data_IF_562226269754
#
_entry.id   IF_562226269754
#
_cell.length_a   1.000
_cell.length_b   1.000
_cell.length_c   1.000
_cell.angle_alpha   90.00
_cell.angle_beta   90.00
_cell.angle_gamma   90.00
#
_symmetry.space_group_name_H-M   'P 1'
#
loop_
_entity.id
_entity.type
_entity.pdbx_description
1 polymer ?
#
# COMPACT_ATOMS: atom_id res chain seq x y z
N UNK A 1 -7.87 -15.00 21.31
CA UNK A 1 -8.34 -13.59 21.38
C UNK A 1 -9.37 -12.82 20.67
N UNK A 2 -8.92 -12.53 19.49
CA UNK A 2 -9.67 -12.31 18.50
C UNK A 2 -11.20 -12.34 18.33
N UNK A 3 -11.33 -14.01 18.43
CA UNK A 3 -13.11 -14.05 18.81
C UNK A 3 -13.79 -13.63 20.05
N UNK A 4 -12.74 -13.25 20.62
CA UNK A 4 -13.47 -12.65 22.27
C UNK A 4 -13.94 -11.24 21.81
N UNK A 5 -13.80 -10.73 20.90
CA UNK A 5 -14.31 -9.00 21.25
C UNK A 5 -15.77 -9.02 20.44
N UNK A 6 -16.29 -9.35 19.66
CA UNK A 6 -17.12 -9.91 19.08
C UNK A 6 -18.17 -9.59 20.20
N UNK A 7 -17.60 -11.07 21.28
CA UNK A 7 -18.57 -11.60 22.42
C UNK A 7 -18.20 -10.66 23.31
N UNK A 8 -17.75 -9.62 23.85
CA UNK A 8 -17.24 -8.37 24.66
C UNK A 8 -18.44 -7.32 24.20
N UNK A 9 -18.26 -6.63 22.88
CA UNK A 9 -19.75 -6.22 22.36
C UNK A 9 -20.74 -6.23 22.34
N UNK A 10 -20.95 -7.88 22.60
CA UNK A 10 -22.78 -8.47 22.34
C UNK A 10 -23.40 -8.13 24.22
N UNK A 11 -21.74 -8.58 24.44
CA UNK A 11 -22.14 -8.65 26.31
C UNK A 11 -22.22 -7.33 27.08
N UNK A 12 -21.79 -6.23 26.16
CA UNK A 12 -21.71 -4.46 26.53
C UNK A 12 -23.21 -4.22 26.22
N UNK A 13 -24.14 -4.82 25.50
CA UNK A 13 -25.18 -4.22 25.22
C UNK A 13 -25.20 -3.50 23.93
N UNK A 14 -24.34 -3.60 23.40
CA UNK A 14 -24.21 -2.28 21.77
C UNK A 14 -24.43 -4.05 20.68
N UNK A 15 -25.19 -3.11 19.80
CA UNK A 15 -25.84 -4.06 18.93
C UNK A 15 -25.66 -3.12 17.40
N UNK A 16 -24.53 -3.36 16.81
CA UNK A 16 -24.22 -3.11 15.37
C UNK A 16 -25.02 -3.34 14.08
N UNK A 17 -25.37 -2.07 13.54
CA UNK A 17 -26.00 -2.64 12.52
C UNK A 17 -24.87 -3.22 11.23
N UNK A 18 -24.04 -2.56 11.26
CA UNK A 18 -23.07 -3.19 9.97
C UNK A 18 -21.27 -2.88 10.69
N UNK A 19 -20.58 -3.77 10.37
CA UNK A 19 -19.45 -3.99 10.62
C UNK A 19 -18.48 -4.12 9.41
N UNK A 20 -17.68 -3.15 9.43
CA UNK A 20 -16.50 -3.20 8.36
C UNK A 20 -15.34 -3.19 8.40
N UNK A 21 -14.17 -4.02 7.86
CA UNK A 21 -13.27 -4.13 8.59
C UNK A 21 -12.09 -4.47 7.45
N UNK A 22 -10.53 -3.94 6.91
CA UNK A 22 -9.98 -4.38 6.47
C UNK A 22 -9.39 -5.38 6.02
N UNK A 23 -10.33 -5.97 4.52
CA UNK A 23 -10.03 -7.39 4.71
C UNK A 23 -8.81 -8.10 3.84
N UNK A 24 -7.73 -8.47 4.26
CA UNK A 24 -6.76 -8.76 3.66
C UNK A 24 -6.67 -10.54 4.01
N UNK A 25 -8.17 -11.12 4.37
CA UNK A 25 -8.12 -12.59 4.43
C UNK A 25 -7.39 -13.20 5.59
N UNK A 26 -6.71 -12.53 6.59
CA UNK A 26 -5.49 -12.96 7.80
C UNK A 26 -6.30 -13.78 8.43
N UNK A 27 -5.71 -14.72 9.68
CA UNK A 27 -6.53 -15.43 10.78
C UNK A 27 -7.35 -13.90 11.46
N UNK A 28 -6.57 -13.26 12.11
CA UNK A 28 -7.38 -12.45 12.97
C UNK A 28 -8.58 -11.80 12.66
N UNK A 29 -8.84 -11.37 10.98
CA UNK A 29 -10.06 -11.08 10.55
C UNK A 29 -11.02 -11.92 10.53
N UNK A 30 -10.47 -13.06 9.90
CA UNK A 30 -11.22 -14.08 10.17
C UNK A 30 -12.23 -14.55 11.23
N UNK A 31 -11.47 -14.70 11.95
CA UNK A 31 -11.52 -14.88 13.98
C UNK A 31 -12.83 -13.87 14.26
N UNK A 32 -12.55 -12.57 13.74
CA UNK A 32 -13.36 -11.32 14.21
C UNK A 32 -14.82 -11.66 13.52
N UNK A 33 -14.88 -11.67 11.62
CA UNK A 33 -15.90 -12.00 11.16
C UNK A 33 -17.06 -13.22 11.98
N UNK A 34 -16.26 -14.38 12.02
CA UNK A 34 -17.12 -15.01 12.68
C UNK A 34 -17.81 -15.27 13.68
N UNK A 35 -16.94 -14.25 14.59
CA UNK A 35 -17.13 -13.93 15.90
C UNK A 35 -18.82 -12.97 15.71
N UNK A 36 -18.70 -11.99 14.68
CA UNK A 36 -19.82 -11.13 13.97
C UNK A 36 -20.95 -11.67 13.63
N UNK A 37 -20.61 -12.83 12.90
CA UNK A 37 -21.64 -13.94 12.42
C UNK A 37 -22.48 -14.67 14.00
N UNK A 38 -21.62 -14.94 14.53
CA UNK A 38 -22.30 -16.00 15.76
C UNK A 38 -23.12 -15.12 16.10
N UNK A 39 -22.32 -13.88 17.11
CA UNK A 39 -22.98 -12.95 18.06
C UNK A 39 -24.11 -12.12 17.59
N UNK A 40 -24.29 -11.90 16.25
CA UNK A 40 -24.99 -10.58 15.93
C UNK A 40 -25.59 -10.94 14.11
N UNK A 41 -26.24 -11.65 14.18
CA UNK A 41 -27.15 -12.26 13.01
C UNK A 41 -27.83 -11.37 11.91
N UNK A 42 -27.94 -10.29 12.61
CA UNK A 42 -28.44 -9.18 11.38
C UNK A 42 -27.66 -7.88 11.31
N UNK A 43 -26.39 -8.03 11.85
CA UNK A 43 -25.18 -7.03 11.48
C UNK A 43 -24.65 -7.47 10.32
N UNK A 44 -24.54 -6.79 9.00
CA UNK A 44 -23.67 -6.77 8.04
C UNK A 44 -22.12 -6.47 8.05
N UNK A 45 -21.99 -7.83 7.52
CA UNK A 45 -19.63 -7.94 7.68
C UNK A 45 -19.47 -7.65 6.18
N UNK A 46 -18.81 -6.10 6.36
CA UNK A 46 -18.37 -5.52 5.03
C UNK A 46 -16.83 -5.56 4.92
N UNK A 47 -15.83 -6.12 3.99
CA UNK A 47 -14.89 -6.59 4.10
C UNK A 47 -14.03 -5.17 3.15
N UNK A 48 -13.41 -4.46 3.26
CA UNK A 48 -13.07 -3.21 2.52
C UNK A 48 -11.65 -3.57 1.80
N UNK A 49 -11.23 -3.54 0.25
CA UNK A 49 -9.68 -4.20 -0.38
C UNK A 49 -9.90 -2.39 -0.43
N UNK A 50 -8.97 -1.59 0.13
CA UNK A 50 -8.82 -0.01 -0.02
C UNK A 50 -7.39 0.09 -0.72
N UNK A 51 -6.68 -1.22 -1.02
CA UNK A 51 -5.49 -0.76 -1.84
C UNK A 51 -5.50 -1.96 -2.91
N UNK A 52 -4.36 -1.76 -3.70
CA UNK A 52 -4.44 -2.78 -4.88
C UNK A 52 -3.44 -3.61 -4.48
N UNK A 53 -4.05 -4.82 -4.10
CA UNK A 53 -3.20 -5.99 -3.58
C UNK A 53 -2.35 -6.58 -5.60
N UNK A 54 -0.89 -7.53 -4.87
CA UNK A 54 -0.59 -8.03 -5.90
C UNK A 54 -1.57 -8.92 -6.36
N UNK A 55 -1.96 -9.55 -7.30
CA UNK A 55 -2.72 -10.08 -7.83
C UNK A 55 -2.53 -11.78 -7.43
N UNK A 56 -1.11 -11.99 -7.23
CA UNK A 56 -0.72 -13.25 -6.60
C UNK A 56 -0.37 -13.70 -5.43
N UNK A 57 -1.02 -12.64 -4.48
CA UNK A 57 -1.17 -12.60 -3.06
C UNK A 57 -2.90 -13.63 -3.20
N UNK A 58 -2.56 -14.61 -3.40
CA UNK A 58 -4.04 -15.79 -3.71
C UNK A 58 -4.91 -15.84 -1.48
N UNK A 59 -3.89 -15.50 -0.98
CA UNK A 59 -4.68 -15.27 0.43
C UNK A 59 -5.99 -14.33 0.47
N UNK A 60 -5.25 -13.24 -0.70
CA UNK A 60 -6.44 -12.26 -0.54
C UNK A 60 -8.11 -12.77 -1.20
N UNK A 61 -8.48 -13.74 -1.68
CA UNK A 61 -9.10 -14.33 -2.33
C UNK A 61 -9.72 -15.44 -1.38
N UNK A 62 -11.23 -15.33 -0.88
CA UNK A 62 -11.65 -16.30 0.28
C UNK A 62 -12.65 -17.09 -0.85
N UNK A 63 -12.19 -18.36 0.00
CA UNK A 63 -12.41 -19.48 -0.32
C UNK A 63 -13.77 -19.77 -0.16
N UNK A 64 -14.37 -20.97 -0.65
CA UNK A 64 -16.21 -21.33 -0.51
C UNK A 64 -16.12 -22.18 0.75
N UNK A 65 -15.55 -22.56 1.32
CA UNK A 65 -15.46 -23.00 2.76
C UNK A 65 -15.46 -22.05 3.44
N UNK A 66 -14.90 -21.19 3.50
CA UNK A 66 -14.35 -19.71 4.03
C UNK A 66 -15.49 -19.10 4.70
N UNK A 67 -16.40 -18.82 3.23
CA UNK A 67 -17.43 -18.31 3.20
C UNK A 67 -18.92 -19.41 3.95
N UNK A 68 -18.88 -20.58 3.73
CA UNK A 68 -19.77 -21.39 4.17
C UNK A 68 -19.64 -21.07 5.82
N UNK A 69 -18.50 -21.23 6.44
CA UNK A 69 -18.09 -21.34 7.49
C UNK A 69 -18.15 -20.29 8.31
N UNK A 70 -19.01 -19.26 7.33
CA UNK A 70 -18.80 -17.76 8.45
C UNK A 70 -17.35 -16.96 8.46
N UNK A 71 -16.42 -17.43 8.17
CA UNK A 71 -14.98 -16.72 8.22
C UNK A 71 -14.90 -15.30 7.14
N UNK A 72 -15.99 -15.10 6.23
CA UNK A 72 -15.46 -14.25 4.85
C UNK A 72 -17.15 -13.21 5.01
N UNK A 73 -16.47 -11.92 4.46
CA UNK A 73 -17.80 -10.92 4.68
C UNK A 73 -18.56 -11.47 3.86
N UNK A 74 -19.98 -10.33 4.06
CA UNK A 74 -21.13 -10.96 3.61
C UNK A 74 -20.80 -10.30 2.09
N UNK A 75 -19.94 -9.23 2.12
CA UNK A 75 -20.02 -8.20 1.08
C UNK A 75 -18.66 -7.59 0.73
N UNK A 76 -17.91 -7.49 -0.16
CA UNK A 76 -16.68 -6.81 -0.78
C UNK A 76 -16.51 -5.77 -1.37
N UNK A 77 -16.36 -4.61 -0.60
CA UNK A 77 -15.77 -3.33 -1.44
C UNK A 77 -14.53 -2.92 -2.05
N UNK A 78 -14.04 -3.21 -3.36
CA UNK A 78 -12.62 -2.44 -3.39
C UNK A 78 -12.65 -1.79 -4.09
N UNK A 79 -11.49 -1.21 -4.25
CA UNK A 79 -10.67 0.32 -4.64
C UNK A 79 -10.98 0.49 -6.33
N UNK A 80 -11.72 -0.31 -6.95
CA UNK A 80 -11.77 0.38 -8.80
C UNK A 80 -12.25 -1.07 -9.31
N UNK A 81 -12.58 -1.09 -10.59
CA UNK A 81 -13.90 -1.64 -11.23
C UNK A 81 -12.88 -2.96 -11.49
N UNK A 82 -11.64 -2.45 -12.19
CA UNK A 82 -10.46 -3.39 -12.62
C UNK A 82 -10.62 -4.45 -11.35
N UNK A 83 -10.28 -4.41 -10.25
CA UNK A 83 -10.06 -5.35 -8.85
C UNK A 83 -11.83 -6.37 -8.80
N UNK A 84 -12.73 -5.38 -8.86
CA UNK A 84 -14.31 -6.21 -8.38
C UNK A 84 -14.23 -7.03 -9.87
N UNK A 85 -13.99 -6.78 -11.32
CA UNK A 85 -13.79 -7.84 -12.25
C UNK A 85 -12.96 -9.21 -12.20
N UNK A 86 -12.08 -8.96 -11.40
CA UNK A 86 -10.65 -9.72 -11.27
C UNK A 86 -11.54 -10.80 -9.86
N UNK A 87 -11.71 -10.34 -9.10
CA UNK A 87 -12.51 -11.09 -8.07
C UNK A 87 -13.72 -11.57 -8.16
N UNK A 88 -14.93 -11.04 -9.05
CA UNK A 88 -16.38 -11.66 -9.38
C UNK A 88 -15.92 -12.76 -10.42
N UNK A 89 -14.78 -12.59 -11.25
CA UNK A 89 -14.19 -13.45 -11.89
C UNK A 89 -13.84 -14.79 -11.54
N UNK A 90 -13.15 -14.74 -9.71
CA UNK A 90 -13.00 -16.23 -9.13
C UNK A 90 -14.19 -16.46 -8.62
N UNK A 91 -14.77 -15.34 -7.56
CA UNK A 91 -16.18 -15.85 -6.81
C UNK A 91 -17.12 -15.18 -7.94
N UNK A 92 -17.95 -15.80 -8.84
CA UNK A 92 -19.70 -15.46 -9.01
C UNK A 92 -20.74 -15.29 -8.34
N UNK A 93 -20.58 -16.10 -7.43
CA UNK A 93 -21.74 -16.31 -6.18
C UNK A 93 -21.65 -15.15 -5.12
N UNK A 94 -20.58 -14.14 -4.58
CA UNK A 94 -20.25 -13.66 -4.36
C UNK A 94 -20.54 -12.04 -4.65
N UNK A 95 -20.85 -11.37 -4.08
CA UNK A 95 -21.67 -9.56 -4.31
C UNK A 95 -19.93 -8.61 -3.67
N UNK A 96 -19.53 -8.15 -4.59
CA UNK A 96 -18.39 -7.09 -5.09
C UNK A 96 -19.18 -5.79 -5.40
N UNK A 97 -18.40 -4.72 -4.75
CA UNK A 97 -19.13 -3.68 -5.22
C UNK A 97 -17.73 -2.72 -5.32
N UNK A 98 -17.45 -1.30 -6.00
CA UNK A 98 -16.83 -0.16 -6.07
C UNK A 98 -16.84 0.58 -5.26
N UNK A 99 -15.91 0.80 -4.05
CA UNK A 99 -15.76 1.83 -3.07
C UNK A 99 -14.88 2.27 -3.40
N UNK A 100 -14.35 3.68 -2.55
CA UNK A 100 -13.40 4.62 -2.38
C UNK A 100 -12.39 3.87 -1.68
N UNK A 101 -10.86 4.40 -2.30
CA UNK A 101 -9.94 3.88 -1.92
C UNK A 101 -9.50 5.20 -0.58
N UNK A 102 -9.56 4.99 0.95
CA UNK A 102 -9.44 5.92 2.16
C UNK A 102 -7.72 6.11 1.66
N UNK A 103 -6.97 5.32 1.48
CA UNK A 103 -6.06 5.34 1.44
C UNK A 103 -5.47 6.39 0.33
N UNK A 104 -5.84 6.69 -1.06
CA UNK A 104 -5.45 7.44 -1.70
C UNK A 104 -6.10 8.72 -1.65
N UNK A 105 -7.15 8.71 -0.68
CA UNK A 105 -8.07 10.34 -0.50
C UNK A 105 -7.26 10.99 -0.77
N UNK A 106 -6.00 11.55 -0.36
CA UNK A 106 -4.91 12.61 -0.52
C UNK A 106 -4.91 13.10 -1.83
N UNK A 107 -4.67 11.79 -2.94
CA UNK A 107 -4.05 11.77 -4.02
C UNK A 107 -5.44 13.08 -4.93
N UNK A 108 -6.48 12.55 -4.10
CA UNK A 108 -7.82 13.44 -5.16
C UNK A 108 -7.26 14.72 -4.87
N UNK A 109 -7.32 15.33 -3.48
CA UNK A 109 -6.64 16.77 -3.00
C UNK A 109 -5.67 17.00 -3.79
N UNK A 110 -4.87 16.50 -3.82
CA UNK A 110 -3.52 17.15 -4.97
C UNK A 110 -3.84 17.01 -6.40
N UNK A 111 -5.05 16.71 -7.01
CA UNK A 111 -5.32 16.33 -8.27
C UNK A 111 -6.13 17.47 -8.31
N UNK A 112 -7.32 17.47 -7.24
CA UNK A 112 -8.23 18.45 -7.20
C UNK A 112 -7.76 20.45 -7.27
N UNK A 113 -6.70 20.12 -6.46
CA UNK A 113 -6.25 22.00 -5.99
C UNK A 113 -4.94 21.89 -6.99
N UNK A 114 -5.01 21.33 -8.10
CA UNK A 114 -4.07 21.71 -8.91
C UNK A 114 -2.43 21.91 -8.51
N UNK A 115 -1.94 20.82 -7.59
CA UNK A 115 -0.64 21.27 -7.04
C UNK A 115 0.00 20.10 -7.69
N UNK A 116 -0.16 19.47 -8.79
CA UNK A 116 0.78 18.76 -9.86
C UNK A 116 -0.04 19.31 -11.03
N UNK A 117 0.70 19.84 -11.73
CA UNK A 117 0.55 20.07 -13.27
C UNK A 117 1.58 19.18 -14.00
N UNK A 118 0.74 18.12 -14.90
CA UNK A 118 1.68 17.90 -15.92
C UNK A 118 3.26 18.42 -16.32
N UNK A 119 3.23 19.62 -16.54
CA UNK A 119 4.11 20.64 -17.05
C UNK A 119 5.06 20.93 -15.74
N UNK A 120 4.58 20.83 -14.48
CA UNK A 120 5.62 21.22 -13.06
C UNK A 120 6.78 19.84 -13.11
N UNK A 121 6.21 18.76 -13.71
CA UNK A 121 6.87 17.45 -13.61
C UNK A 121 8.40 17.40 -13.66
N UNK A 122 9.19 17.23 -13.00
CA UNK A 122 10.84 17.68 -13.94
C UNK A 122 10.99 19.18 -13.50
N UNK A 123 10.48 20.08 -13.66
CA UNK A 123 10.97 21.76 -12.95
C UNK A 123 11.78 21.46 -11.93
N UNK A 124 11.66 20.58 -10.54
CA UNK A 124 12.26 20.19 -9.71
C UNK A 124 13.11 18.85 -10.24
N UNK A 125 14.43 18.80 -10.10
CA UNK A 125 15.72 18.07 -11.03
C UNK A 125 15.68 16.93 -9.01
N UNK A 126 14.73 16.72 -8.54
CA UNK A 126 14.41 16.27 -7.79
C UNK A 126 14.09 14.19 -8.07
N UNK A 127 15.02 13.43 -7.71
CA UNK A 127 14.61 11.60 -7.47
C UNK A 127 14.46 11.28 -6.71
N UNK A 128 13.24 10.94 -6.11
CA UNK A 128 12.73 10.49 -4.75
C UNK A 128 13.04 9.17 -4.68
N UNK A 129 13.61 8.14 -3.82
CA UNK A 129 13.95 6.96 -3.94
C UNK A 129 13.65 6.34 -2.37
N UNK A 130 12.09 5.52 -2.86
CA UNK A 130 11.46 5.04 -1.38
C UNK A 130 11.59 4.29 -1.22
N UNK A 131 12.20 3.33 0.46
CA UNK A 131 12.21 2.34 0.77
C UNK A 131 11.35 1.39 1.07
N UNK A 132 11.65 0.23 1.09
CA UNK A 132 10.62 -0.25 1.90
C UNK A 132 11.14 -0.48 3.40
N UNK A 133 9.48 -1.24 4.11
CA UNK A 133 10.07 -1.44 5.76
C UNK A 133 11.17 -2.94 5.91
N UNK A 134 11.05 -3.75 4.60
CA UNK A 134 12.18 -4.90 4.89
C UNK A 134 13.51 -4.68 4.64
N UNK A 135 14.29 -4.62 5.37
CA UNK A 135 16.10 -4.31 4.75
C UNK A 135 16.12 -4.51 3.73
N UNK A 136 16.10 -6.18 3.61
CA UNK A 136 16.76 -6.88 2.26
C UNK A 136 15.87 -6.04 1.21
N UNK A 137 14.88 -5.86 0.92
CA UNK A 137 14.39 -5.03 -0.04
C UNK A 137 14.93 -3.64 -0.58
N UNK A 138 15.01 -3.12 0.88
CA UNK A 138 15.57 -1.65 0.62
C UNK A 138 16.82 -2.04 0.61
N UNK A 139 17.74 -2.99 0.56
CA UNK A 139 19.20 -3.05 0.03
C UNK A 139 19.28 -2.91 -1.14
N UNK A 140 18.54 -4.36 -2.07
CA UNK A 140 18.27 -4.51 -3.47
C UNK A 140 18.35 -3.29 -4.25
N UNK A 141 17.06 -1.92 -3.78
CA UNK A 141 16.83 -1.02 -4.41
C UNK A 141 18.30 -0.39 -4.68
N UNK A 142 18.60 -0.36 -3.44
CA UNK A 142 20.18 0.63 -3.48
C UNK A 142 21.21 -0.22 -4.28
N UNK A 143 21.28 -1.49 -4.30
CA UNK A 143 22.44 -1.90 -4.79
C UNK A 143 22.39 -1.60 -6.78
N UNK A 144 20.71 -2.18 -6.89
CA UNK A 144 20.50 -2.31 -8.06
C UNK A 144 20.36 -0.46 -8.76
N UNK A 145 20.21 0.31 -7.74
CA UNK A 145 20.63 1.46 -8.36
C UNK A 145 20.89 2.75 -8.32
N UNK A 146 22.02 2.16 -7.67
CA UNK A 146 23.58 2.96 -7.22
C UNK A 146 24.23 3.70 -7.97
N UNK A 147 24.57 3.33 -9.66
CA UNK A 147 25.12 3.22 -10.70
C UNK A 147 24.10 4.64 -11.17
N UNK A 148 23.16 4.52 -10.80
CA UNK A 148 21.64 5.68 -11.49
C UNK A 148 21.97 6.11 -10.90
N UNK A 149 21.68 6.44 -9.62
CA UNK A 149 21.91 7.52 -8.17
C UNK A 149 23.02 8.41 -8.42
N UNK A 150 24.33 7.82 -8.79
CA UNK A 150 25.81 8.53 -8.53
C UNK A 150 25.52 9.17 -10.28
N UNK A 151 25.07 8.76 -11.25
CA UNK A 151 25.02 9.33 -12.52
C UNK A 151 24.10 10.41 -12.53
N UNK A 152 22.97 10.12 -11.51
CA UNK A 152 22.15 11.06 -11.72
C UNK A 152 22.48 12.63 -11.01
N UNK A 153 23.50 12.28 -9.80
CA UNK A 153 24.09 13.17 -8.80
C UNK A 153 25.14 14.18 -9.58
N UNK A 154 26.03 13.20 -10.96
CA UNK A 154 27.25 13.81 -11.53
C UNK A 154 26.34 14.98 -12.58
N UNK A 155 24.76 14.58 -12.94
CA UNK A 155 24.23 15.46 -13.46
C UNK A 155 23.06 16.48 -13.04
N UNK A 156 23.71 16.87 -11.81
CA UNK A 156 22.82 18.12 -11.12
C UNK A 156 21.22 17.45 -10.52
N UNK A 157 21.04 16.12 -10.33
CA UNK A 157 20.03 15.97 -9.77
C UNK A 157 20.20 15.76 -8.37
N UNK A 158 19.18 16.27 -7.29
CA UNK A 158 18.92 15.79 -6.19
C UNK A 158 18.29 14.60 -5.66
N UNK A 159 18.75 13.99 -4.90
CA UNK A 159 18.21 12.74 -4.23
C UNK A 159 18.12 12.07 -3.39
N UNK A 160 16.80 12.34 -3.37
CA UNK A 160 16.30 12.38 -1.58
C UNK A 160 15.98 10.80 -1.06
N UNK A 161 15.94 10.55 -0.24
CA UNK A 161 15.79 8.81 -0.10
C UNK A 161 14.82 8.77 1.33
N UNK A 162 13.36 8.74 0.71
CA UNK A 162 12.38 8.46 2.22
C UNK A 162 12.46 7.33 2.70
N UNK A 163 12.48 6.94 4.07
CA UNK A 163 12.71 5.74 4.72
C UNK A 163 11.16 5.44 5.31
N UNK A 164 10.90 4.20 5.16
CA UNK A 164 9.52 3.71 5.72
C UNK A 164 9.44 4.34 7.36
N UNK A 165 8.12 5.07 7.83
CA UNK A 165 8.25 5.12 9.28
C UNK A 165 8.64 3.89 10.30
N UNK A 166 8.77 2.44 9.96
CA UNK A 166 9.29 1.91 11.01
C UNK A 166 11.07 1.35 10.65
N UNK A 167 11.28 1.88 9.62
CA UNK A 167 13.11 1.90 10.27
C UNK A 167 13.79 3.15 10.93
N UNK A 168 14.85 3.02 11.22
CA UNK A 168 15.14 3.66 12.10
C UNK A 168 16.44 4.57 11.30
N UNK A 169 16.97 5.62 12.01
CA UNK A 169 18.00 5.80 11.50
C UNK A 169 19.38 5.30 11.75
N UNK A 170 19.63 4.45 12.37
CA UNK A 170 20.74 3.49 12.65
C UNK A 170 20.89 2.48 11.45
N UNK A 171 19.61 2.06 10.39
CA UNK A 171 19.15 1.47 9.89
C UNK A 171 19.74 1.97 8.45
N UNK A 172 19.12 3.47 8.15
CA UNK A 172 19.26 3.99 7.18
C UNK A 172 21.26 4.61 7.12
N UNK A 173 22.18 4.82 8.22
CA UNK A 173 23.04 5.10 8.11
C UNK A 173 24.03 3.89 7.70
N UNK A 174 23.43 2.26 8.37
CA UNK A 174 24.26 1.14 7.81
C UNK A 174 24.12 0.90 6.02
N UNK A 175 22.89 1.13 5.63
CA UNK A 175 22.50 1.19 4.67
C UNK A 175 23.45 1.98 3.63
N UNK A 176 23.23 3.28 3.77
CA UNK A 176 23.91 4.06 2.86
C UNK A 176 25.29 4.06 2.93
N UNK A 177 26.07 3.44 4.23
CA UNK A 177 27.57 2.93 4.25
C UNK A 177 28.09 1.83 3.25
N UNK A 178 27.04 1.02 3.30
CA UNK A 178 27.46 -0.29 2.35
C UNK A 178 27.24 0.10 1.05
N UNK A 179 26.58 1.12 0.59
CA UNK A 179 27.19 1.54 -1.07
C UNK A 179 27.63 2.55 -1.11
N UNK A 180 29.05 3.20 -0.26
CA UNK A 180 29.24 4.21 -0.88
C UNK A 180 28.40 5.38 -1.33
N UNK A 181 27.29 5.48 -1.07
CA UNK A 181 26.80 6.78 -1.19
C UNK A 181 27.00 7.77 -0.16
N UNK A 182 28.01 8.93 -0.44
CA UNK A 182 28.13 10.04 -0.06
C UNK A 182 26.81 10.95 0.47
N UNK A 183 27.21 11.23 1.62
CA UNK A 183 25.97 11.63 2.42
C UNK A 183 25.40 13.51 1.62
N UNK A 184 26.67 13.89 1.65
CA UNK A 184 26.33 15.29 0.84
C UNK A 184 25.90 15.77 -0.63
N UNK A 185 25.30 14.79 -1.46
CA UNK A 185 24.80 14.54 -2.51
C UNK A 185 22.83 14.23 -2.42
N UNK A 186 22.96 13.38 -0.36
CA UNK A 186 21.42 12.97 -0.46
C UNK A 186 21.11 13.24 0.60
N UNK A 187 19.98 13.81 0.56
CA UNK A 187 19.01 14.33 1.53
C UNK A 187 17.74 13.13 1.60
N UNK A 188 18.12 12.87 3.46
CA UNK A 188 17.31 11.51 4.02
C UNK A 188 15.90 12.13 4.67
N UNK A 189 14.90 11.83 3.79
CA UNK A 189 13.92 12.70 4.19
C UNK A 189 12.58 11.95 5.16
N UNK A 190 12.17 12.28 6.04
CA UNK A 190 11.00 11.94 6.62
C UNK A 190 9.54 12.56 6.16
N UNK A 191 9.56 13.37 5.15
CA UNK A 191 8.40 14.16 4.58
C UNK A 191 7.36 13.25 4.09
N UNK A 192 5.58 13.17 4.41
CA UNK A 192 4.71 12.32 3.95
C UNK A 192 4.82 12.25 2.32
N UNK A 193 3.87 11.74 2.16
CA UNK A 193 3.84 11.17 0.69
C UNK A 193 2.90 12.46 -0.19
N UNK A 194 2.54 13.05 0.60
CA UNK A 194 1.41 14.34 -0.04
C UNK A 194 2.29 15.42 -0.35
N UNK A 195 3.52 15.29 0.65
CA UNK A 195 4.39 16.78 0.43
C UNK A 195 5.61 16.27 -0.38
N UNK A 196 6.04 15.03 -0.48
CA UNK A 196 7.19 14.66 -1.17
C UNK A 196 6.87 14.52 -2.62
N UNK A 197 5.86 13.97 -3.25
CA UNK A 197 5.26 13.64 -4.60
C UNK A 197 4.87 14.66 -5.79
N UNK A 198 4.69 16.03 -4.52
CA UNK A 198 4.54 17.16 -5.73
C UNK A 198 5.79 17.50 -6.24
N UNK A 199 7.06 17.17 -5.13
CA UNK A 199 8.13 17.69 -5.57
C UNK A 199 9.13 17.01 -6.37
N UNK A 200 8.61 15.77 -6.68
CA UNK A 200 9.00 14.34 -6.87
C UNK A 200 9.82 14.42 -8.56
N UNK A 201 10.53 14.66 -9.57
CA UNK A 201 10.17 14.65 -10.71
C UNK A 201 10.66 13.01 -11.15
N UNK A 202 11.05 12.05 -10.17
CA UNK A 202 11.06 10.65 -10.85
C UNK A 202 11.16 9.86 -8.81
N UNK A 203 9.89 8.65 -9.41
CA UNK A 203 10.18 8.31 -8.22
C UNK A 203 11.07 6.90 -8.53
N UNK A 204 12.37 6.40 -7.66
CA UNK A 204 12.67 4.75 -7.63
C UNK A 204 12.19 4.24 -6.40
N UNK A 205 11.62 3.07 -6.77
CA UNK A 205 10.46 2.13 -5.69
C UNK A 205 11.01 0.82 -6.01
N UNK A 206 10.73 0.11 -5.28
CA UNK A 206 10.16 -1.62 -4.93
C UNK A 206 8.99 -1.50 -5.93
N UNK A 207 8.35 -2.79 -5.56
CA UNK A 207 7.16 -3.18 -5.60
C UNK A 207 6.19 -2.47 -4.41
N UNK A 208 5.19 -1.76 -4.81
CA UNK A 208 4.24 -1.66 -3.72
C UNK A 208 3.26 0.14 -4.10
N UNK A 209 3.06 -0.17 -2.95
CA UNK A 209 1.46 1.16 -3.26
C UNK A 209 2.18 2.38 -3.99
N UNK A 210 3.02 2.96 -3.58
CA UNK A 210 3.60 4.16 -3.50
C UNK A 210 4.17 4.17 -5.29
N UNK A 211 3.92 3.46 -5.89
CA UNK A 211 4.17 2.99 -7.08
C UNK A 211 3.27 3.79 -7.84
N UNK A 212 1.82 3.02 -7.56
CA UNK A 212 0.60 3.79 -7.61
C UNK A 212 -0.01 4.95 -7.95
N UNK A 213 0.56 5.14 -6.13
CA UNK A 213 0.25 6.66 -5.87
C UNK A 213 0.98 7.93 -6.99
N UNK A 214 1.93 7.09 -7.11
CA UNK A 214 2.72 7.84 -8.30
C UNK A 214 2.61 8.19 -9.52
N UNK A 215 2.05 7.12 -9.67
CA UNK A 215 1.74 6.91 -11.51
C UNK A 215 0.32 7.73 -11.46
N UNK A 216 -0.56 7.76 -10.54
CA UNK A 216 -1.68 8.41 -10.61
C UNK A 216 -1.96 9.86 -10.60
N UNK A 217 -0.93 10.58 -10.10
CA UNK A 217 -0.05 11.83 -10.22
C UNK A 217 0.68 12.23 -11.38
N UNK A 218 0.72 11.19 -12.40
CA UNK A 218 1.76 11.04 -13.85
C UNK A 218 2.78 11.34 -13.40
N UNK A 219 3.49 11.04 -12.08
CA UNK A 219 5.03 11.21 -11.31
C UNK A 219 5.73 9.46 -12.50
N UNK A 220 6.69 9.45 -13.51
CA UNK A 220 7.14 8.75 -13.60
C UNK A 220 8.29 7.77 -12.56
N UNK A 221 7.92 6.55 -12.35
CA UNK A 221 8.54 5.40 -11.74
C UNK A 221 9.01 4.76 -12.22
N UNK A 222 10.06 4.48 -11.24
CA UNK A 222 11.15 3.21 -11.91
C UNK A 222 11.38 1.87 -10.63
N UNK A 223 10.50 1.02 -11.56
CA UNK A 223 10.63 -0.15 -10.29
C UNK A 223 11.48 -1.31 -10.26
N UNK A 224 12.09 -1.34 -8.43
CA UNK A 224 13.23 -2.05 -9.28
C UNK A 224 12.43 -3.79 -8.70
N UNK A 225 12.46 -4.25 -9.29
CA UNK A 225 11.55 -5.74 -8.79
C UNK A 225 12.96 -6.99 -7.95
N UNK A 226 12.16 -7.38 -7.67
CA UNK A 226 12.63 -8.43 -6.74
C UNK A 226 13.44 -9.69 -7.43
N UNK A 227 14.91 -10.19 -7.37
CA UNK A 227 14.69 -11.56 -7.97
C UNK A 227 14.06 -12.72 -7.69
N UNK A 228 13.21 -12.64 -6.47
CA UNK A 228 12.21 -14.02 -6.05
C UNK A 228 11.14 -13.23 -6.18
N UNK A 229 10.82 -12.04 -6.54
CA UNK A 229 9.10 -11.37 -6.75
C UNK A 229 8.43 -12.28 -7.40
N UNK A 230 7.38 -12.13 -7.64
CA UNK A 230 6.28 -12.20 -8.90
C UNK A 230 6.18 -10.51 -9.25
N UNK A 231 6.46 -10.57 -10.75
CA UNK A 231 5.93 -9.41 -11.18
C UNK A 231 4.79 -8.82 -10.93
N UNK A 232 4.26 -7.76 -10.76
CA UNK A 232 3.28 -7.38 -11.34
C UNK A 232 2.42 -7.36 -12.76
#
# INVERSE_FOLDING_TARGET
LANKLPKRICESGMNPSVYINWSENQTIHKAIISGMHKYFSKTKVIGGKPFLPPLNHLNLFNTESERHYGYAPDRIVTCGKKLKNIFSAYDKDRHYDVGASFRYGYLRKLMDNNHIHPGDIGKHKIISVLLSQIIPISRHVLTSSTRAIHNAIANGWEIRIKMHPTLTKSDMAMLLKEYDIKSDCIELTFEDMESLLPKSAAILTSEGGVAVEAICLGIPVVSVGMPIGLDF
#
